data_IF_983428223804
#
_entry.id   IF_983428223804
#
_cell.length_a   1.000
_cell.length_b   1.000
_cell.length_c   1.000
_cell.angle_alpha   90.00
_cell.angle_beta   90.00
_cell.angle_gamma   90.00
#
_symmetry.space_group_name_H-M   'P 1'
#
loop_
_entity.id
_entity.type
_entity.pdbx_description
1 polymer ?
#
# COMPACT_ATOMS: atom_id res chain seq x y z
N UNK A 1 8.18 24.33 5.97
CA UNK A 1 8.95 23.68 4.65
C UNK A 1 8.73 21.77 5.08
N UNK A 2 7.91 21.76 6.16
CA UNK A 2 8.40 20.37 7.01
C UNK A 2 6.81 19.51 6.41
N UNK A 3 5.87 19.76 6.71
CA UNK A 3 4.83 18.87 6.04
C UNK A 3 4.73 18.06 5.22
N UNK A 4 5.49 18.77 3.67
CA UNK A 4 5.54 18.18 2.33
C UNK A 4 5.78 16.57 2.02
N UNK A 5 6.48 16.05 3.47
CA UNK A 5 7.13 14.96 3.37
C UNK A 5 6.44 13.99 4.16
N UNK A 6 5.09 14.10 4.81
CA UNK A 6 4.34 13.44 6.06
C UNK A 6 3.79 12.10 5.08
N UNK A 7 3.24 11.37 5.16
CA UNK A 7 2.91 9.99 4.26
C UNK A 7 1.66 10.43 4.21
N UNK A 8 0.74 11.13 5.02
CA UNK A 8 -0.67 11.26 5.33
C UNK A 8 -0.89 12.62 4.23
N UNK A 9 -0.01 13.62 3.88
CA UNK A 9 -0.04 14.53 3.21
C UNK A 9 -0.26 14.21 1.25
N UNK A 10 1.19 13.10 1.16
CA UNK A 10 0.84 12.75 0.19
C UNK A 10 -0.21 11.67 -0.52
N UNK A 11 -0.66 11.23 0.78
CA UNK A 11 -2.18 10.38 0.30
C UNK A 11 -3.45 10.96 -0.07
N UNK A 12 -3.15 12.40 0.99
CA UNK A 12 -4.25 13.29 0.48
C UNK A 12 -4.23 13.92 -0.82
N UNK A 13 -3.73 14.59 -0.29
CA UNK A 13 -2.63 14.88 -2.63
C UNK A 13 -3.22 14.70 -3.67
N UNK A 14 -3.31 13.30 -3.92
CA UNK A 14 -3.17 12.08 -4.50
C UNK A 14 -4.87 11.76 -4.86
N UNK A 15 -5.68 12.23 -3.45
CA UNK A 15 -6.92 12.22 -3.67
C UNK A 15 -7.85 13.08 -3.62
N UNK A 16 -7.20 14.76 -4.47
CA UNK A 16 -7.55 16.01 -4.56
C UNK A 16 -7.68 15.83 -6.41
N UNK A 17 -6.43 15.14 -6.69
CA UNK A 17 -6.25 14.81 -8.36
C UNK A 17 -7.22 14.25 -9.24
N UNK A 18 -7.21 14.78 -10.54
CA UNK A 18 -8.22 13.60 -11.36
C UNK A 18 -7.41 12.28 -11.21
N UNK A 19 -8.61 11.51 -12.15
CA UNK A 19 -8.38 9.84 -12.56
C UNK A 19 -6.79 9.67 -12.96
N UNK A 20 -6.87 10.31 -14.28
CA UNK A 20 -5.16 10.51 -14.84
C UNK A 20 -3.50 10.72 -14.16
N UNK A 21 -4.12 12.19 -13.27
CA UNK A 21 -3.16 12.14 -12.25
C UNK A 21 -2.71 10.94 -11.21
N UNK A 22 -3.81 10.44 -10.33
CA UNK A 22 -4.21 9.55 -9.84
C UNK A 22 -3.36 8.27 -10.80
N UNK A 23 -3.88 7.61 -11.62
CA UNK A 23 -3.59 6.38 -12.47
C UNK A 23 -1.59 6.56 -12.26
N UNK A 24 -1.00 7.32 -12.47
CA UNK A 24 0.06 8.07 -13.03
C UNK A 24 0.87 7.90 -12.08
N UNK A 25 0.67 8.95 -10.62
CA UNK A 25 1.26 8.99 -9.60
C UNK A 25 1.14 8.20 -7.81
N UNK A 26 -0.40 7.66 -8.19
CA UNK A 26 -0.64 7.61 -6.86
C UNK A 26 0.25 6.17 -6.60
N UNK A 27 0.48 6.01 -5.43
CA UNK A 27 1.61 5.05 -5.02
C UNK A 27 3.04 4.82 -5.35
N UNK A 28 3.94 6.13 -5.90
CA UNK A 28 5.29 6.32 -6.50
C UNK A 28 5.57 5.87 -5.01
N UNK A 29 5.46 6.72 -3.93
CA UNK A 29 6.19 7.10 -2.92
C UNK A 29 6.16 6.24 -1.65
N UNK A 30 5.26 4.80 -2.00
CA UNK A 30 5.23 3.98 -1.05
C UNK A 30 6.31 2.44 -1.45
N UNK A 31 6.75 2.66 -0.36
CA UNK A 31 7.52 0.99 -0.13
C UNK A 31 8.94 1.50 -0.63
N UNK A 32 9.00 2.65 -0.65
CA UNK A 32 10.38 2.80 -1.65
C UNK A 32 11.65 3.17 -0.78
N UNK A 33 12.10 2.35 -0.17
CA UNK A 33 12.70 2.94 1.72
C UNK A 33 14.15 3.65 1.40
N UNK A 34 15.11 4.02 0.29
CA UNK A 34 16.05 4.27 0.28
C UNK A 34 16.50 4.66 -1.50
N UNK A 35 15.43 4.88 -2.24
CA UNK A 35 15.90 4.71 -3.80
C UNK A 35 15.92 6.46 -4.51
N UNK A 36 16.38 6.85 -5.10
CA UNK A 36 15.48 8.00 -5.67
C UNK A 36 14.90 8.11 -7.10
N UNK A 37 14.84 6.53 -7.08
CA UNK A 37 14.46 6.08 -8.35
C UNK A 37 13.02 6.63 -8.69
N UNK A 38 12.99 7.48 -9.99
CA UNK A 38 11.84 7.71 -10.64
C UNK A 38 10.43 6.76 -10.72
N UNK A 39 10.87 5.68 -11.41
CA UNK A 39 9.69 4.71 -11.39
C UNK A 39 10.13 3.54 -10.37
N UNK A 40 9.20 2.75 -10.07
CA UNK A 40 8.89 1.69 -8.92
C UNK A 40 10.35 0.61 -9.62
N UNK A 41 11.01 0.46 -8.49
CA UNK A 41 12.31 -0.12 -8.98
C UNK A 41 11.03 -2.16 -8.67
N UNK A 42 11.48 -2.91 -9.41
CA UNK A 42 10.72 -4.25 -9.74
C UNK A 42 11.81 -4.95 -8.68
N UNK A 43 11.13 -5.02 -6.98
CA UNK A 43 11.48 -6.04 -6.15
C UNK A 43 11.91 -7.47 -6.13
N UNK A 44 12.55 -8.01 -6.93
CA UNK A 44 12.41 -9.60 -6.72
C UNK A 44 13.10 -10.69 -6.09
N UNK A 45 13.07 -9.84 -4.81
CA UNK A 45 13.87 -10.77 -3.51
C UNK A 45 12.71 -11.55 -2.54
N UNK A 46 12.60 -12.08 -1.95
CA UNK A 46 11.51 -13.13 -1.84
C UNK A 46 12.16 -13.12 -0.06
N UNK A 47 13.05 -12.38 0.27
CA UNK A 47 13.43 -11.93 1.62
C UNK A 47 14.65 -10.15 2.36
N UNK A 48 14.18 -9.93 2.76
CA UNK A 48 14.95 -8.20 2.85
C UNK A 48 16.47 -8.33 4.28
N UNK A 49 17.10 -7.64 4.16
CA UNK A 49 18.34 -7.27 5.26
C UNK A 49 17.67 -6.51 6.30
N UNK A 50 17.74 -7.20 7.21
CA UNK A 50 18.13 -6.12 8.51
C UNK A 50 19.65 -5.72 8.98
N UNK A 51 19.33 -4.52 8.89
CA UNK A 51 20.42 -3.53 9.41
C UNK A 51 21.56 -4.49 11.30
N UNK A 52 20.42 -4.92 12.06
CA UNK A 52 20.80 -5.87 13.07
C UNK A 52 19.72 -6.37 13.51
N UNK A 53 19.99 -7.46 14.71
CA UNK A 53 18.81 -8.12 15.50
C UNK A 53 17.71 -7.35 16.19
N UNK A 54 17.64 -6.59 16.32
CA UNK A 54 17.04 -5.78 17.30
C UNK A 54 16.43 -4.68 16.18
N UNK A 55 16.75 -4.02 15.36
CA UNK A 55 15.50 -3.57 13.63
C UNK A 55 14.91 -4.79 13.13
N UNK A 56 15.43 -6.14 13.21
CA UNK A 56 14.69 -6.91 12.73
C UNK A 56 13.14 -7.42 13.84
N UNK A 57 13.89 -7.66 15.11
CA UNK A 57 12.80 -7.76 16.38
C UNK A 57 11.92 -6.12 16.31
N UNK A 58 12.08 -5.22 15.77
CA UNK A 58 11.12 -3.81 15.88
C UNK A 58 10.67 -3.94 14.89
N UNK A 59 10.91 -4.27 13.73
CA UNK A 59 9.83 -4.59 12.23
C UNK A 59 9.10 -5.54 12.52
N UNK A 60 9.37 -7.03 13.34
CA UNK A 60 8.20 -7.86 13.65
C UNK A 60 7.15 -7.20 14.71
N UNK A 61 7.26 -6.64 15.67
CA UNK A 61 6.37 -6.14 16.97
C UNK A 61 5.54 -5.09 16.22
N UNK A 62 5.84 -5.09 14.63
CA UNK A 62 5.13 -3.07 14.09
C UNK A 62 5.68 -1.86 14.93
N UNK A 63 6.66 -2.02 15.28
CA UNK A 63 7.47 -0.30 15.99
C UNK A 63 8.23 0.47 14.90
N UNK A 64 8.67 -0.33 13.96
CA UNK A 64 9.52 0.10 12.67
C UNK A 64 8.81 -0.20 11.63
N UNK A 65 8.81 0.23 10.45
CA UNK A 65 8.22 -0.08 9.29
C UNK A 65 9.48 -0.36 8.65
N UNK A 66 8.94 -2.03 7.89
CA UNK A 66 10.34 -2.14 7.06
C UNK A 66 9.60 -3.85 6.23
N UNK A 67 10.36 -4.67 5.88
CA UNK A 67 10.20 -5.77 5.05
C UNK A 67 11.06 -7.05 5.53
N UNK A 68 10.16 -7.80 5.86
CA UNK A 68 10.79 -9.31 6.01
C UNK A 68 10.68 -10.22 4.96
N UNK A 69 9.66 -10.55 4.42
CA UNK A 69 9.62 -12.01 3.15
C UNK A 69 8.60 -10.96 2.31
N UNK A 70 8.63 -11.51 1.10
CA UNK A 70 7.66 -11.37 -0.08
C UNK A 70 6.35 -11.69 0.50
N UNK A 71 6.28 -12.88 0.72
CA UNK A 71 4.69 -13.08 0.90
C UNK A 71 3.83 -11.71 2.22
N UNK A 72 4.28 -11.45 3.35
CA UNK A 72 3.85 -10.53 4.33
C UNK A 72 3.73 -9.40 3.54
N UNK A 73 4.98 -8.59 2.77
CA UNK A 73 4.84 -7.55 1.87
C UNK A 73 6.10 -7.22 0.87
N UNK A 74 6.13 -6.71 0.05
CA UNK A 74 6.83 -6.26 -1.36
C UNK A 74 6.29 -4.87 -1.36
N UNK A 75 7.59 -3.91 -1.52
CA UNK A 75 7.60 -2.80 -2.29
C UNK A 75 6.64 -2.58 -3.34
N UNK A 76 7.03 -3.48 -4.63
CA UNK A 76 6.59 -3.18 -5.88
C UNK A 76 4.85 -3.67 -5.71
N UNK A 77 4.41 -4.48 -4.63
CA UNK A 77 3.08 -5.43 -5.05
C UNK A 77 2.27 -3.89 -4.17
N UNK A 78 3.28 -3.27 -2.82
CA UNK A 78 2.13 -2.18 -2.32
C UNK A 78 1.97 -1.12 -3.34
N UNK A 79 3.03 -0.67 -4.07
CA UNK A 79 2.61 0.83 -5.01
C UNK A 79 1.47 0.33 -5.88
N UNK A 80 1.51 -1.32 -6.36
CA UNK A 80 0.12 -1.66 -6.77
C UNK A 80 -1.23 -1.20 -6.02
N UNK A 81 -0.95 -2.07 -4.96
CA UNK A 81 -2.27 -2.06 -4.23
C UNK A 81 -2.61 -0.23 -3.87
N UNK A 82 -1.19 0.66 -3.69
CA UNK A 82 -1.55 2.01 -3.14
C UNK A 82 -2.72 2.36 -4.09
N UNK A 83 -1.94 2.35 -5.41
CA UNK A 83 -2.27 2.67 -6.84
C UNK A 83 -3.70 2.45 -7.01
N UNK A 84 -4.39 0.93 -6.85
CA UNK A 84 -5.32 1.12 -6.76
C UNK A 84 -6.66 1.36 -6.11
N UNK A 85 -5.61 1.32 -4.87
CA UNK A 85 -6.83 1.53 -3.73
C UNK A 85 -6.97 3.69 -3.83
N UNK A 86 -5.94 4.14 -4.02
CA UNK A 86 -6.29 5.52 -5.03
C UNK A 86 -7.18 5.83 -5.71
N UNK A 87 -7.51 4.90 -6.76
CA UNK A 87 -8.41 4.74 -8.27
C UNK A 87 -9.31 4.56 -7.84
N UNK A 88 -9.58 3.25 -7.33
CA UNK A 88 -10.95 2.87 -6.80
C UNK A 88 -11.44 3.44 -5.40
N UNK A 89 -10.97 3.65 -4.29
CA UNK A 89 -11.32 4.50 -2.80
C UNK A 89 -10.97 5.55 -3.00
N UNK A 90 -10.83 6.89 -3.94
CA UNK A 90 -10.57 7.37 -4.10
C UNK A 90 -12.34 8.38 -4.02
N UNK A 91 -12.79 7.98 -4.80
CA UNK A 91 -14.51 8.69 -4.89
C UNK A 91 -15.35 8.06 -3.10
N UNK A 92 -15.04 7.59 -2.81
CA UNK A 92 -15.46 6.89 -1.62
C UNK A 92 -15.01 7.45 -0.37
N UNK A 93 -13.41 7.84 -0.46
CA UNK A 93 -12.99 8.35 0.93
C UNK A 93 -13.43 9.89 0.85
N UNK A 94 -13.44 10.50 -0.33
CA UNK A 94 -13.89 11.84 -0.40
C UNK A 94 -15.00 12.05 0.45
N UNK A 95 -16.13 11.29 0.02
CA UNK A 95 -17.19 11.50 1.09
C UNK A 95 -17.50 10.44 2.33
N UNK A 96 -16.66 9.88 2.61
CA UNK A 96 -16.33 9.15 3.90
C UNK A 96 -15.15 9.01 4.32
N UNK A 97 -14.61 10.58 5.07
CA UNK A 97 -13.15 10.32 5.47
C UNK A 97 -12.98 10.14 6.56
N UNK A 98 -14.11 9.21 7.59
CA UNK A 98 -13.66 8.11 8.14
C UNK A 98 -13.51 7.17 7.93
N UNK A 99 -13.80 6.51 7.06
CA UNK A 99 -13.26 5.00 6.24
C UNK A 99 -12.27 4.78 6.52
N UNK A 100 -11.77 3.42 6.68
CA UNK A 100 -10.49 3.23 6.20
C UNK A 100 -10.62 1.92 4.90
N UNK A 101 -10.38 2.33 4.03
CA UNK A 101 -10.20 1.43 2.41
C UNK A 101 -8.93 1.00 2.26
N UNK A 102 -8.48 -0.31 2.25
CA UNK A 102 -7.38 -0.86 2.10
C UNK A 102 -7.54 -1.91 0.33
N UNK A 103 -6.56 -2.16 -0.31
CA UNK A 103 -6.43 -3.09 -1.51
C UNK A 103 -5.29 -4.20 -1.09
N UNK A 104 -5.89 -5.21 -1.51
CA UNK A 104 -4.93 -6.47 -1.55
C UNK A 104 -4.89 -6.92 -2.85
N UNK A 105 -3.61 -6.97 -3.33
CA UNK A 105 -3.28 -7.77 -4.73
C UNK A 105 -3.13 -9.44 -4.32
N UNK A 106 -4.03 -9.95 -5.41
CA UNK A 106 -3.88 -11.85 -4.91
C UNK A 106 -3.09 -12.33 -6.43
N UNK A 107 -2.65 -13.53 -6.60
CA UNK A 107 -1.99 -14.12 -7.93
C UNK A 107 -2.98 -14.22 -9.12
N UNK A 108 -4.31 -14.64 -8.46
CA UNK A 108 -5.58 -14.54 -9.01
C UNK A 108 -6.85 -14.30 -8.90
N UNK A 109 -8.16 -14.18 -9.49
CA UNK A 109 -9.35 -13.71 -8.95
C UNK A 109 -10.18 -14.56 -7.93
N UNK A 110 -9.92 -15.67 -8.51
CA UNK A 110 -10.32 -16.98 -7.23
C UNK A 110 -9.50 -16.98 -5.98
N UNK A 111 -8.41 -16.52 -5.62
CA UNK A 111 -7.88 -16.34 -4.61
C UNK A 111 -8.62 -14.86 -3.60
N UNK A 112 -8.53 -13.54 -4.40
CA UNK A 112 -9.17 -12.58 -4.24
C UNK A 112 -10.51 -12.92 -3.46
N UNK A 113 -11.31 -13.66 -4.16
CA UNK A 113 -12.58 -14.09 -3.88
C UNK A 113 -12.58 -15.05 -2.97
N UNK A 114 -11.83 -16.21 -2.39
CA UNK A 114 -11.86 -17.48 -1.78
C UNK A 114 -11.01 -16.25 -0.44
N UNK A 115 -10.30 -15.37 -0.73
CA UNK A 115 -10.06 -14.53 0.47
C UNK A 115 -11.23 -13.79 1.48
N UNK A 116 -11.60 -12.88 0.32
CA UNK A 116 -12.96 -11.99 1.07
C UNK A 116 -13.98 -12.97 1.66
N UNK A 117 -14.29 -14.05 1.13
CA UNK A 117 -15.01 -14.75 1.64
C UNK A 117 -14.92 -15.63 3.34
N UNK A 118 -13.35 -16.14 2.98
CA UNK A 118 -12.81 -16.22 4.24
C UNK A 118 -12.39 -15.42 5.33
N UNK A 119 -12.35 -14.31 5.59
CA UNK A 119 -12.60 -13.30 6.29
C UNK A 119 -14.37 -12.96 6.67
N UNK A 120 -15.17 -13.63 6.60
CA UNK A 120 -16.52 -13.48 6.76
C UNK A 120 -16.81 -12.28 6.95
N UNK A 121 -16.96 -11.72 5.57
CA UNK A 121 -17.02 -10.18 4.82
C UNK A 121 -18.52 -10.13 5.25
N UNK A 122 -19.31 -9.57 6.00
CA UNK A 122 -20.93 -9.60 5.48
C UNK A 122 -21.04 -9.09 4.36
N UNK A 123 -22.25 -9.19 3.90
CA UNK A 123 -22.65 -8.96 2.61
C UNK A 123 -23.05 -7.74 2.62
N UNK A 124 -23.16 -6.89 3.61
CA UNK A 124 -22.83 -5.53 4.04
C UNK A 124 -21.69 -4.32 3.72
N UNK A 125 -20.46 -5.38 3.52
CA UNK A 125 -18.99 -5.04 3.40
C UNK A 125 -18.41 -5.30 1.74
N UNK A 126 -19.39 -6.01 0.97
CA UNK A 126 -19.39 -6.10 -0.72
C UNK A 126 -20.51 -5.31 -1.33
N UNK A 127 -19.90 -3.51 -1.09
CA UNK A 127 -20.35 -3.13 -2.05
C UNK A 127 -20.33 -2.42 -2.91
#
# INVERSE_FOLDING_TARGET
MEDSKHPDFIKQFYLDCGFSTRALHAGEHVGQPHTPAHNTPIYQSSTFIFENADHGAAIFKGETPGYVYTRMGNPTVMVLEAKINALEGGSWKLQHPEDTISTLAFSSGMAAIAAAWGLGLSPDIIR
#
